data_IF_399052076978
#
_entry.id   IF_399052076978
#
_cell.length_a   1.000
_cell.length_b   1.000
_cell.length_c   1.000
_cell.angle_alpha   90.00
_cell.angle_beta   90.00
_cell.angle_gamma   90.00
#
_symmetry.space_group_name_H-M   'P 1'
#
loop_
_entity.id
_entity.type
_entity.pdbx_description
1 polymer ?
#
# COMPACT_ATOMS: atom_id res chain seq x y z
N UNK A 1 4.69 25.99 21.39
CA UNK A 1 5.39 24.96 20.23
C UNK A 1 4.92 23.78 20.65
N UNK A 2 5.25 22.87 19.40
CA UNK A 2 4.33 22.10 19.14
C UNK A 2 5.26 20.50 19.11
N UNK A 3 4.29 19.65 20.36
CA UNK A 3 4.63 18.27 21.08
C UNK A 3 4.85 18.05 19.45
N UNK A 4 6.22 17.37 19.74
CA UNK A 4 6.56 16.11 18.09
C UNK A 4 6.53 14.83 18.93
N UNK A 5 5.99 14.20 18.03
CA UNK A 5 5.58 12.78 17.85
C UNK A 5 6.61 11.70 17.67
N UNK A 6 7.18 11.25 18.47
CA UNK A 6 8.61 10.43 17.88
C UNK A 6 8.33 8.71 18.41
N UNK A 7 8.96 7.92 17.62
CA UNK A 7 8.40 6.53 17.46
C UNK A 7 9.44 5.88 18.84
N UNK A 8 9.06 5.19 19.46
CA UNK A 8 9.77 4.66 20.46
C UNK A 8 9.30 3.37 20.15
N UNK A 9 10.29 2.23 20.56
CA UNK A 9 11.33 0.96 20.82
C UNK A 9 10.72 0.11 22.02
N UNK A 10 9.76 -0.93 21.63
CA UNK A 10 9.91 -2.24 22.73
C UNK A 10 10.82 -2.94 22.68
N UNK A 11 11.87 -2.97 23.93
CA UNK A 11 13.19 -3.75 23.69
C UNK A 11 12.40 -5.41 24.02
N UNK A 12 11.37 -5.58 24.82
CA UNK A 12 10.91 -6.89 24.96
C UNK A 12 10.30 -7.90 23.90
N UNK A 13 9.85 -7.09 22.69
CA UNK A 13 9.15 -7.42 21.40
C UNK A 13 9.59 -7.38 20.13
N UNK A 14 11.24 -6.28 20.27
CA UNK A 14 11.99 -6.37 19.01
C UNK A 14 12.65 -7.77 19.04
N UNK A 15 12.69 -8.03 17.80
CA UNK A 15 13.72 -9.29 17.67
C UNK A 15 15.03 -8.88 16.76
N UNK A 16 15.15 -7.59 16.63
CA UNK A 16 16.51 -7.02 15.77
C UNK A 16 16.13 -7.33 15.00
N UNK A 17 14.77 -7.26 13.57
CA UNK A 17 14.88 -7.65 12.13
C UNK A 17 15.14 -6.97 11.39
N UNK A 18 15.60 -5.57 11.97
CA UNK A 18 16.05 -4.30 10.79
C UNK A 18 14.93 -3.80 9.52
N UNK A 19 13.90 -4.21 9.55
CA UNK A 19 12.70 -3.80 8.56
C UNK A 19 12.84 -2.57 8.78
N UNK A 20 13.06 -1.59 9.87
CA UNK A 20 12.23 -0.62 10.22
C UNK A 20 13.22 0.76 9.85
N UNK A 21 14.72 0.11 9.47
CA UNK A 21 15.87 1.02 9.26
C UNK A 21 15.26 0.88 7.56
N UNK A 22 15.19 0.00 6.81
CA UNK A 22 14.90 -0.16 5.33
C UNK A 22 14.10 1.38 5.29
N UNK A 23 12.92 0.74 6.05
CA UNK A 23 11.40 1.71 5.65
C UNK A 23 11.85 2.91 6.24
N UNK A 24 12.65 3.67 6.73
CA UNK A 24 12.51 4.67 7.35
C UNK A 24 13.35 6.03 6.21
N UNK A 25 12.15 6.76 5.88
CA UNK A 25 12.97 7.63 4.68
C UNK A 25 14.02 9.02 5.36
N UNK A 26 13.69 8.84 6.56
CA UNK A 26 15.06 10.01 7.35
C UNK A 26 16.19 9.33 7.69
N UNK A 27 16.28 8.02 7.90
CA UNK A 27 17.19 7.24 8.49
C UNK A 27 17.20 7.44 10.14
N UNK A 28 16.41 7.44 10.81
CA UNK A 28 16.46 7.98 12.14
C UNK A 28 16.46 6.71 13.07
N UNK A 29 16.35 5.73 12.31
CA UNK A 29 16.32 4.21 12.94
C UNK A 29 18.17 3.63 13.00
N UNK A 30 18.36 3.12 14.29
CA UNK A 30 19.58 2.69 14.27
C UNK A 30 19.57 1.10 14.76
N UNK A 31 20.38 0.30 14.42
CA UNK A 31 19.98 -0.98 14.54
C UNK A 31 21.60 -1.25 15.44
N UNK A 32 21.24 -1.50 16.97
CA UNK A 32 22.24 -1.85 18.37
C UNK A 32 22.18 -3.56 18.44
N UNK A 33 22.69 -4.23 17.54
CA UNK A 33 22.58 -5.44 17.99
C UNK A 33 21.68 -6.19 18.14
N UNK A 34 20.49 -6.60 18.75
CA UNK A 34 19.72 -7.01 18.71
C UNK A 34 18.30 -6.67 18.75
N UNK A 35 18.60 -4.86 18.92
CA UNK A 35 17.53 -4.25 19.15
C UNK A 35 17.74 -2.76 18.38
N UNK A 36 16.65 -2.53 17.94
CA UNK A 36 16.14 -1.39 17.56
C UNK A 36 16.54 0.03 18.12
N UNK A 37 16.85 1.20 18.10
CA UNK A 37 17.22 2.35 18.68
C UNK A 37 16.55 3.51 17.66
N UNK A 38 16.01 4.72 18.10
CA UNK A 38 15.18 5.60 17.53
C UNK A 38 15.59 6.56 18.12
N UNK A 39 16.55 7.51 16.58
CA UNK A 39 17.30 9.20 17.23
C UNK A 39 15.78 10.19 17.18
N UNK A 40 15.50 10.60 18.32
CA UNK A 40 14.32 11.37 18.96
C UNK A 40 14.32 12.98 17.88
N UNK A 41 15.75 13.01 17.64
CA UNK A 41 16.18 14.55 17.09
C UNK A 41 15.77 14.65 15.63
N UNK A 42 16.00 13.21 14.91
CA UNK A 42 15.58 13.22 13.40
C UNK A 42 14.49 12.27 12.87
N UNK A 43 13.85 11.60 14.09
CA UNK A 43 12.36 11.05 13.96
C UNK A 43 11.67 12.19 14.08
N UNK A 44 10.60 11.94 12.59
CA UNK A 44 9.50 13.02 12.33
C UNK A 44 8.37 12.72 12.58
N UNK A 45 8.12 11.13 13.12
CA UNK A 45 6.97 10.67 13.40
C UNK A 45 5.93 10.49 12.19
N UNK A 46 6.71 10.14 11.43
CA UNK A 46 6.20 9.51 10.26
C UNK A 46 5.09 7.86 10.03
N UNK A 47 5.53 7.15 11.35
CA UNK A 47 4.62 5.80 11.74
C UNK A 47 5.13 4.81 10.48
N UNK A 48 6.21 5.11 9.56
CA UNK A 48 5.77 3.96 8.34
C UNK A 48 6.92 2.37 9.42
N UNK A 49 7.80 2.61 10.56
CA UNK A 49 8.07 1.80 11.05
C UNK A 49 7.35 0.49 11.87
N UNK A 50 5.97 1.63 12.39
CA UNK A 50 5.02 0.35 13.01
C UNK A 50 4.40 -0.10 11.89
N UNK A 51 4.11 0.48 11.23
CA UNK A 51 3.24 -0.84 10.06
C UNK A 51 4.41 -1.85 9.38
N UNK A 52 5.30 -1.50 9.93
CA UNK A 52 6.39 -2.24 8.86
C UNK A 52 6.83 -3.84 9.58
N UNK A 53 6.24 -3.34 11.20
CA UNK A 53 6.69 -4.31 12.11
C UNK A 53 6.11 -5.19 12.39
N UNK A 54 6.50 -6.44 11.82
CA UNK A 54 5.74 -7.68 12.40
C UNK A 54 5.53 -8.48 13.68
N UNK A 55 6.49 -7.85 14.75
CA UNK A 55 6.27 -7.65 15.74
C UNK A 55 5.46 -6.96 16.52
N UNK A 56 4.80 -5.82 15.74
CA UNK A 56 4.27 -4.48 16.17
C UNK A 56 5.24 -4.16 17.80
N UNK A 57 6.52 -4.04 17.79
CA UNK A 57 7.51 -3.55 18.41
C UNK A 57 7.22 -2.29 18.73
N UNK A 58 7.21 -1.54 18.18
CA UNK A 58 7.26 0.23 18.00
C UNK A 58 5.53 0.60 18.04
N UNK A 59 5.80 2.24 18.69
CA UNK A 59 4.61 2.96 18.90
C UNK A 59 5.05 4.48 18.37
N UNK A 60 4.34 5.43 17.97
CA UNK A 60 4.53 6.69 18.02
C UNK A 60 3.85 7.37 19.57
N UNK A 61 4.31 7.89 20.25
CA UNK A 61 4.71 8.30 21.26
C UNK A 61 4.58 10.16 21.48
N UNK A 62 3.66 10.67 22.14
CA UNK A 62 4.15 12.35 22.30
C UNK A 62 4.97 12.15 23.37
N UNK A 63 5.88 12.68 23.36
CA UNK A 63 6.53 13.31 24.79
C UNK A 63 5.71 13.71 25.84
N UNK A 64 5.12 13.01 26.97
CA UNK A 64 4.14 13.30 27.60
C UNK A 64 3.88 12.41 28.43
N UNK A 65 3.49 10.88 28.54
CA UNK A 65 2.84 9.74 29.19
C UNK A 65 3.49 8.71 28.71
N UNK A 66 3.69 7.82 29.35
CA UNK A 66 4.70 6.69 29.19
C UNK A 66 3.51 5.53 28.27
N UNK A 67 4.37 5.04 27.38
CA UNK A 67 4.01 3.62 26.96
C UNK A 67 2.63 3.26 27.02
N UNK A 68 1.83 2.49 25.79
CA UNK A 68 0.53 2.04 26.01
C UNK A 68 0.52 0.78 26.58
N UNK A 69 0.09 0.41 27.54
CA UNK A 69 -0.20 -1.10 28.35
C UNK A 69 -0.26 -2.14 26.76
N UNK A 70 -0.21 -2.80 26.55
CA UNK A 70 -0.01 -3.50 26.00
C UNK A 70 -1.79 -4.64 25.68
N UNK A 71 -2.55 -3.47 25.16
CA UNK A 71 -4.22 -3.91 25.31
C UNK A 71 -4.09 -4.83 23.94
N UNK A 72 -4.45 -6.35 24.28
CA UNK A 72 -4.46 -7.24 23.33
C UNK A 72 -5.12 -6.68 22.01
N UNK A 73 -3.87 -7.15 20.72
CA UNK A 73 -3.91 -8.03 19.62
C UNK A 73 -5.24 -7.47 19.05
N UNK A 74 -5.39 -6.74 17.98
CA UNK A 74 -5.72 -6.71 16.55
C UNK A 74 -5.13 -7.50 15.35
N UNK A 75 -5.63 -8.32 15.23
CA UNK A 75 -4.90 -9.50 14.34
C UNK A 75 -4.93 -8.45 12.69
N UNK A 76 -3.63 -8.92 12.03
CA UNK A 76 -4.07 -8.50 10.90
C UNK A 76 -4.34 -9.05 9.80
N UNK A 77 -5.53 -9.20 9.53
CA UNK A 77 -5.72 -9.56 8.49
C UNK A 77 -5.86 -8.41 7.64
N UNK A 78 -4.64 -8.70 6.45
CA UNK A 78 -4.75 -8.35 5.81
C UNK A 78 -5.85 -9.07 4.79
N UNK A 79 -7.29 -8.19 4.89
CA UNK A 79 -8.01 -8.34 3.51
C UNK A 79 -7.44 -7.96 2.60
N UNK A 80 -7.06 -8.25 1.13
CA UNK A 80 -7.19 -8.15 0.52
C UNK A 80 -7.81 -9.29 -0.81
N UNK A 81 -8.88 -9.84 -0.42
CA UNK A 81 -9.53 -10.54 -1.26
C UNK A 81 -10.82 -9.80 -1.78
N UNK A 82 -11.19 -8.68 -2.70
CA UNK A 82 -12.45 -8.76 -3.00
C UNK A 82 -12.47 -9.82 -4.77
N UNK A 83 -12.59 -10.62 -4.06
CA UNK A 83 -12.84 -11.83 -5.07
C UNK A 83 -14.41 -11.76 -5.62
N UNK A 84 -14.15 -11.35 -6.29
CA UNK A 84 -15.53 -10.64 -7.15
C UNK A 84 -16.75 -11.29 -6.98
N UNK A 85 -17.46 -11.11 -6.60
CA UNK A 85 -18.59 -11.75 -5.65
C UNK A 85 -19.85 -11.75 -6.66
N UNK A 86 -19.65 -12.88 -7.54
CA UNK A 86 -21.24 -13.25 -8.27
C UNK A 86 -21.95 -14.00 -7.87
N UNK A 87 -22.67 -12.97 -7.27
CA UNK A 87 -23.90 -13.20 -7.07
C UNK A 87 -24.79 -12.98 -7.89
N UNK A 88 -25.43 -13.39 -8.40
CA UNK A 88 -26.84 -13.37 -9.26
C UNK A 88 -26.20 -14.30 -10.85
N UNK A 89 -26.87 -15.58 -11.54
CA UNK A 89 -28.13 -15.85 -11.17
C UNK A 89 -28.20 -17.19 -11.11
N UNK A 90 -29.33 -17.60 -10.29
CA UNK A 90 -29.85 -19.17 -10.60
C UNK A 90 -30.74 -19.45 -12.33
N UNK A 91 -30.38 -20.04 -13.11
CA UNK A 91 -31.26 -20.74 -13.80
C UNK A 91 -30.28 -21.40 -14.98
N UNK A 92 -30.27 -22.98 -14.70
CA UNK A 92 -30.13 -23.64 -15.99
C UNK A 92 -31.44 -23.74 -16.66
N UNK A 93 -31.82 -23.37 -18.13
CA UNK A 93 -32.51 -23.50 -18.77
C UNK A 93 -32.27 -23.65 -20.18
N UNK A 94 -32.38 -24.84 -20.47
CA UNK A 94 -31.60 -25.65 -21.77
C UNK A 94 -33.01 -25.44 -23.12
N UNK A 95 -32.15 -24.07 -23.87
CA UNK A 95 -33.48 -23.94 -25.40
C UNK A 95 -32.81 -23.13 -26.17
N UNK A 96 -31.99 -23.90 -27.33
CA UNK A 96 -31.89 -23.70 -28.52
C UNK A 96 -32.21 -22.29 -29.04
N UNK A 97 -30.87 -21.82 -30.06
CA UNK A 97 -31.08 -20.64 -30.60
C UNK A 97 -29.40 -20.25 -31.11
N UNK A 98 -29.16 -20.92 -31.88
CA UNK A 98 -27.76 -20.64 -32.37
C UNK A 98 -28.37 -19.59 -33.64
N UNK A 99 -27.70 -18.42 -33.54
CA UNK A 99 -27.54 -17.20 -34.32
C UNK A 99 -26.44 -17.21 -35.47
N UNK A 100 -25.97 -17.66 -36.54
CA UNK A 100 -25.20 -17.63 -37.04
C UNK A 100 -24.64 -16.36 -37.51
N UNK A 101 -22.93 -15.86 -37.28
CA UNK A 101 -22.00 -15.18 -37.86
C UNK A 101 -22.55 -14.49 -39.03
N UNK A 102 -22.71 -13.28 -39.51
CA UNK A 102 -22.79 -12.50 -40.19
C UNK A 102 -22.30 -11.28 -40.09
N UNK A 103 -20.97 -10.54 -41.18
CA UNK A 103 -20.68 -9.58 -41.13
C UNK A 103 -21.09 -8.47 -41.35
N UNK A 104 -20.81 -7.23 -40.82
CA UNK A 104 -21.25 -5.79 -41.14
C UNK A 104 -20.36 -4.71 -40.28
N UNK A 105 -19.04 -4.80 -41.13
CA UNK A 105 -18.18 -3.74 -40.99
C UNK A 105 -18.53 -2.57 -41.48
N UNK A 106 -19.53 -1.81 -41.42
CA UNK A 106 -19.62 -0.13 -41.39
C UNK A 106 -18.71 0.46 -40.57
N UNK A 107 -18.24 1.41 -40.97
CA UNK A 107 -17.68 2.53 -40.08
C UNK A 107 -16.19 3.09 -40.17
N UNK A 108 -15.54 4.27 -40.63
CA UNK A 108 -16.26 5.60 -41.24
C UNK A 108 -14.80 5.63 -41.83
N UNK A 109 -14.88 6.20 -43.28
CA UNK A 109 -15.04 8.08 -43.54
C UNK A 109 -13.60 9.00 -42.41
N UNK A 110 -13.15 8.78 -43.73
CA UNK A 110 -12.33 10.53 -44.06
C UNK A 110 -11.44 10.66 -42.63
N UNK A 111 -9.90 10.99 -42.48
CA UNK A 111 -9.38 11.86 -42.58
C UNK A 111 -7.94 12.10 -43.68
N UNK A 112 -8.23 13.43 -44.40
CA UNK A 112 -7.80 14.29 -45.41
C UNK A 112 -6.48 14.69 -44.66
N UNK A 113 -5.06 14.07 -45.18
CA UNK A 113 -4.16 14.45 -44.97
C UNK A 113 -3.46 15.21 -46.28
N UNK A 114 -3.87 16.69 -46.37
CA UNK A 114 -3.31 17.83 -47.20
C UNK A 114 -2.17 17.92 -46.30
N UNK A 115 -1.12 17.62 -46.84
CA UNK A 115 0.13 18.19 -46.83
C UNK A 115 0.98 18.17 -47.80
N UNK A 116 0.76 18.55 -48.97
CA UNK A 116 1.57 20.09 -48.86
C UNK A 116 3.29 20.17 -49.55
N UNK A 117 3.43 19.01 -50.52
CA UNK A 117 4.53 18.54 -51.51
C UNK A 117 4.87 19.88 -51.75
N UNK A 118 5.58 21.03 -51.08
CA UNK A 118 6.10 22.03 -52.73
C UNK A 118 7.16 21.57 -53.05
N UNK A 119 6.97 21.45 -54.09
CA UNK A 119 8.24 21.04 -54.96
C UNK A 119 8.86 22.09 -55.53
N UNK A 120 9.77 22.30 -54.76
CA UNK A 120 10.76 24.23 -55.04
C UNK A 120 11.27 23.21 -56.57
N UNK A 121 11.63 24.54 -57.46
CA UNK A 121 12.02 24.95 -59.01
C UNK A 121 13.46 23.27 -59.38
#
# INVERSE_FOLDING_TARGET
MKEKQIARVNVALCVGCGICVNVCPVGAVALNGRTAQVNETVCNGCGACVESCPTSAMQLVTQGEPAPAPERRPAPVSQPEPTMRNVGTAAPVPGTGVLPARGGGRRGRQIRRRRGGRRRR
#
